data_IF_790934876745
#
_entry.id   IF_790934876745
#
_cell.length_a   1.000
_cell.length_b   1.000
_cell.length_c   1.000
_cell.angle_alpha   90.00
_cell.angle_beta   90.00
_cell.angle_gamma   90.00
#
_symmetry.space_group_name_H-M   'P 1'
#
loop_
_entity.id
_entity.type
_entity.pdbx_description
1 polymer ?
#
# COMPACT_ATOMS: atom_id res chain seq x y z
N UNK A 1 -27.57 24.28 5.03
CA UNK A 1 -27.58 23.00 5.52
C UNK A 1 -26.29 22.88 6.41
N UNK A 2 -26.30 22.37 7.33
CA UNK A 2 -24.97 22.27 8.38
C UNK A 2 -24.16 20.70 7.94
N UNK A 3 -23.30 20.03 7.36
CA UNK A 3 -22.61 19.49 7.23
C UNK A 3 -21.39 18.79 7.39
N UNK A 4 -22.01 17.76 8.63
CA UNK A 4 -19.96 16.84 9.50
C UNK A 4 -19.06 16.39 8.82
N UNK A 5 -18.12 16.41 7.79
CA UNK A 5 -17.51 15.56 7.12
C UNK A 5 -16.61 14.78 8.22
N UNK A 6 -16.53 13.27 8.14
CA UNK A 6 -15.92 12.77 9.02
C UNK A 6 -14.59 11.75 8.36
N UNK A 7 -14.65 11.77 6.68
CA UNK A 7 -13.48 10.98 6.45
C UNK A 7 -11.95 11.61 6.57
N UNK A 8 -10.86 10.63 6.20
CA UNK A 8 -9.47 11.07 6.48
C UNK A 8 -8.99 11.97 5.36
N UNK A 9 -8.09 13.13 5.79
CA UNK A 9 -7.49 13.90 4.72
C UNK A 9 -6.87 13.11 3.94
N UNK A 10 -6.63 13.44 2.81
CA UNK A 10 -7.37 14.65 1.95
C UNK A 10 -8.74 14.93 1.77
N UNK A 11 -9.24 13.70 1.47
CA UNK A 11 -10.49 13.12 1.04
C UNK A 11 -11.49 13.66 1.80
N UNK A 12 -11.85 13.97 2.59
CA UNK A 12 -12.90 15.01 3.41
C UNK A 12 -12.80 16.27 3.26
N UNK A 13 -11.13 16.84 3.11
CA UNK A 13 -11.25 17.69 2.74
C UNK A 13 -11.77 18.12 1.33
N UNK A 14 -11.16 17.68 0.22
CA UNK A 14 -11.78 17.87 -0.84
C UNK A 14 -13.72 17.80 -0.96
N UNK A 15 -14.02 16.95 -0.17
CA UNK A 15 -15.56 16.87 -0.30
C UNK A 15 -16.18 18.15 0.65
N UNK A 16 -15.28 18.67 1.74
CA UNK A 16 -15.66 20.08 2.53
C UNK A 16 -15.80 20.91 1.40
N UNK A 17 -14.60 21.10 0.16
CA UNK A 17 -14.35 22.25 -0.40
C UNK A 17 -15.67 22.10 -2.00
N UNK A 18 -15.76 20.71 -2.33
CA UNK A 18 -17.17 20.67 -3.24
C UNK A 18 -18.55 21.39 -2.47
N UNK A 19 -18.73 20.78 -1.12
CA UNK A 19 -20.04 21.10 -0.91
C UNK A 19 -19.90 22.77 -0.20
N UNK A 20 -19.39 23.51 0.16
CA UNK A 20 -19.12 24.60 -0.05
C UNK A 20 -19.23 25.83 -1.41
N UNK A 21 -18.20 25.03 -2.46
CA UNK A 21 -19.17 25.49 -3.55
C UNK A 21 -20.25 25.35 -4.15
N UNK A 22 -21.06 24.43 -3.48
CA UNK A 22 -22.45 24.31 -3.86
C UNK A 22 -23.26 25.68 -2.95
N UNK A 23 -22.64 26.04 -2.20
CA UNK A 23 -23.04 26.90 -0.88
C UNK A 23 -23.44 26.40 0.40
N UNK A 24 -23.32 25.38 0.50
CA UNK A 24 -23.20 24.47 1.57
C UNK A 24 -22.51 24.88 2.56
N UNK A 25 -22.94 24.81 4.32
CA UNK A 25 -21.71 24.89 5.19
C UNK A 25 -21.21 23.48 5.59
N UNK A 26 -19.59 23.57 5.36
CA UNK A 26 -19.27 22.09 5.62
C UNK A 26 -18.06 22.02 6.47
N UNK A 27 -17.51 21.27 7.12
CA UNK A 27 -16.55 21.01 8.22
C UNK A 27 -15.68 19.50 7.64
N UNK A 28 -14.41 19.80 7.78
CA UNK A 28 -13.72 18.30 7.72
C UNK A 28 -13.50 18.19 9.37
N UNK A 29 -13.27 16.72 9.49
CA UNK A 29 -13.12 16.44 11.31
C UNK A 29 -12.51 14.99 10.76
N UNK A 30 -11.31 15.34 10.59
CA UNK A 30 -10.25 13.74 10.15
C UNK A 30 -10.68 12.56 12.00
N UNK A 31 -11.43 11.52 11.90
CA UNK A 31 -10.95 10.95 13.02
C UNK A 31 -10.21 9.80 13.25
N UNK A 32 -9.36 9.60 11.94
CA UNK A 32 -8.00 8.64 11.43
C UNK A 32 -7.49 10.30 10.89
N UNK A 33 -5.77 9.86 11.19
CA UNK A 33 -4.92 10.73 11.04
C UNK A 33 -3.52 9.92 9.98
N UNK A 34 -3.45 10.22 9.05
CA UNK A 34 -2.28 9.67 8.68
C UNK A 34 -1.00 10.14 8.47
N UNK A 35 0.09 9.42 8.56
CA UNK A 35 1.30 10.05 8.64
C UNK A 35 2.56 9.24 8.08
N UNK A 36 3.90 9.38 8.10
CA UNK A 36 4.28 8.81 7.29
C UNK A 36 4.88 7.66 8.58
N UNK A 37 5.32 6.67 8.10
CA UNK A 37 5.47 5.47 8.55
C UNK A 37 6.72 5.64 9.23
N UNK A 38 7.07 4.42 10.15
CA UNK A 38 8.74 4.03 11.33
C UNK A 38 9.48 3.40 10.09
N UNK A 39 9.10 2.83 8.96
CA UNK A 39 9.74 2.13 8.16
C UNK A 39 10.18 2.72 7.28
N UNK A 40 9.28 3.40 7.10
CA UNK A 40 9.63 4.06 5.08
C UNK A 40 10.96 5.04 4.85
N UNK A 41 11.61 4.94 5.80
CA UNK A 41 13.13 6.05 5.72
C UNK A 41 13.98 4.16 5.16
N UNK A 42 13.92 3.48 5.24
CA UNK A 42 13.86 2.03 4.95
C UNK A 42 13.96 1.50 3.45
N UNK A 43 12.99 2.06 2.65
CA UNK A 43 12.37 1.49 2.23
C UNK A 43 13.07 1.38 0.37
N UNK A 44 14.29 2.38 0.28
CA UNK A 44 15.08 2.24 -0.70
C UNK A 44 15.91 1.14 -0.29
N UNK A 45 16.40 1.11 0.65
CA UNK A 45 17.63 0.10 1.09
C UNK A 45 17.36 -1.54 0.50
N UNK A 46 15.30 -1.08 1.11
CA UNK A 46 14.67 -3.03 1.16
C UNK A 46 14.88 -3.17 -0.51
N UNK A 47 14.31 -2.25 -1.15
CA UNK A 47 14.12 -2.23 -2.40
C UNK A 47 15.28 -2.72 -3.34
N UNK A 48 15.80 -1.90 -3.22
CA UNK A 48 17.47 -2.43 -3.90
C UNK A 48 17.93 -3.72 -3.73
N UNK A 49 17.26 -4.09 -2.33
CA UNK A 49 17.72 -5.49 -1.90
C UNK A 49 16.95 -6.75 -2.96
N UNK A 50 15.68 -6.93 -4.14
CA UNK A 50 15.25 -7.32 -4.16
C UNK A 50 16.34 -7.56 -5.35
N UNK A 51 15.84 -8.81 -6.07
CA UNK A 51 16.48 -9.46 -6.98
C UNK A 51 15.35 -9.57 -7.99
N UNK A 52 15.03 -9.47 -9.53
CA UNK A 52 14.37 -9.27 -10.40
C UNK A 52 13.28 -10.47 -9.77
N UNK A 53 13.88 -11.74 -9.57
CA UNK A 53 12.58 -12.28 -9.00
C UNK A 53 11.78 -12.91 -8.01
N UNK A 54 12.03 -11.85 -7.11
CA UNK A 54 11.77 -11.58 -5.89
C UNK A 54 10.46 -10.95 -5.94
N UNK A 55 9.80 -10.52 -5.13
CA UNK A 55 8.30 -10.28 -4.81
C UNK A 55 8.17 -8.82 -3.76
N UNK A 56 7.01 -8.16 -4.58
CA UNK A 56 6.92 -6.73 -3.94
C UNK A 56 4.99 -7.22 -3.84
N UNK A 57 5.33 -6.73 -2.49
CA UNK A 57 3.47 -6.90 -2.49
C UNK A 57 2.92 -5.09 -1.61
N UNK A 58 2.09 -4.65 -2.30
CA UNK A 58 1.18 -3.31 -1.69
C UNK A 58 -0.11 -4.17 -1.15
N UNK A 59 -0.55 -3.75 0.28
CA UNK A 59 -1.81 -4.08 0.95
C UNK A 59 -2.46 -3.23 0.88
N UNK A 60 -2.21 -1.75 0.67
CA UNK A 60 -2.94 -0.79 0.11
C UNK A 60 -2.77 0.31 -0.37
N UNK A 61 -3.53 1.48 -1.03
CA UNK A 61 -3.28 2.60 -2.11
C UNK A 61 -2.66 3.20 -1.40
N UNK A 62 -2.43 3.52 0.44
CA UNK A 62 -1.94 4.33 0.95
C UNK A 62 -0.64 4.39 1.03
N UNK A 63 0.14 2.59 1.00
CA UNK A 63 1.64 2.43 1.29
C UNK A 63 1.99 3.01 0.34
N UNK A 64 1.37 2.50 -0.99
CA UNK A 64 2.28 3.15 -2.61
C UNK A 64 1.97 4.77 -2.15
N UNK A 65 1.27 5.34 -1.89
CA UNK A 65 1.46 6.90 -2.25
C UNK A 65 2.49 7.51 -1.14
N UNK A 66 3.04 6.92 -0.01
CA UNK A 66 3.94 7.28 0.44
C UNK A 66 4.95 6.42 0.26
N UNK A 67 5.40 5.27 -0.30
CA UNK A 67 6.53 4.70 -1.20
C UNK A 67 6.69 5.47 -1.95
N UNK A 68 6.06 5.74 -3.17
CA UNK A 68 6.20 6.44 -4.36
C UNK A 68 6.65 7.57 -4.07
N UNK A 69 6.27 8.95 -3.54
CA UNK A 69 6.72 10.26 -2.49
C UNK A 69 8.13 10.02 -2.52
N UNK A 70 8.77 9.11 -1.17
CA UNK A 70 9.47 9.19 -0.99
C UNK A 70 10.73 8.49 -2.14
N UNK A 71 10.59 7.75 -2.83
CA UNK A 71 11.39 7.23 -3.87
C UNK A 71 11.02 7.98 -4.70
N UNK A 72 10.80 9.37 -5.37
CA UNK A 72 10.31 11.11 -6.08
C UNK A 72 10.85 11.21 -5.78
N UNK A 73 10.79 11.49 -4.09
CA UNK A 73 12.03 12.81 -3.69
C UNK A 73 13.32 12.41 -3.53
N UNK A 74 13.29 10.91 -3.53
CA UNK A 74 15.00 10.31 -3.39
C UNK A 74 15.68 10.33 -5.34
N UNK A 75 14.89 10.50 -5.85
CA UNK A 75 15.22 10.16 -7.18
C UNK A 75 15.61 8.83 -7.10
N UNK A 76 15.05 7.65 -7.39
CA UNK A 76 14.80 6.17 -7.00
C UNK A 76 14.10 5.78 -7.57
N UNK A 77 13.85 4.85 -8.88
CA UNK A 77 13.60 4.02 -9.18
C UNK A 77 13.22 2.78 -8.73
N UNK A 78 11.71 2.41 -8.88
CA UNK A 78 11.09 1.09 -8.27
C UNK A 78 11.99 -0.06 -9.14
N UNK A 79 12.12 -1.12 -8.38
CA UNK A 79 12.77 -2.16 -8.75
C UNK A 79 11.95 -2.77 -9.83
N UNK A 80 12.65 -4.10 -10.45
CA UNK A 80 12.40 -4.69 -11.66
C UNK A 80 11.81 -6.07 -10.97
N UNK A 81 10.82 -6.25 -10.55
CA UNK A 81 10.66 -7.42 -9.67
C UNK A 81 8.74 -7.67 -9.73
N UNK A 82 8.55 -8.86 -9.51
CA UNK A 82 7.24 -9.82 -9.42
C UNK A 82 6.52 -8.89 -8.18
N UNK A 83 5.30 -8.32 -8.88
CA UNK A 83 4.22 -7.17 -8.07
C UNK A 83 2.94 -7.61 -7.58
N UNK A 84 2.77 -7.65 -6.67
CA UNK A 84 1.07 -8.35 -6.28
C UNK A 84 0.99 -6.67 -5.84
N UNK A 85 -0.83 -7.31 -5.35
CA UNK A 85 -1.64 -6.27 -4.62
C UNK A 85 -3.09 -6.75 -4.22
N UNK A 86 -3.59 -6.23 -3.29
CA UNK A 86 -4.53 -6.96 -2.70
C UNK A 86 -5.91 -6.91 -3.25
N UNK A 87 -5.87 -5.85 -3.50
CA UNK A 87 -7.42 -5.52 -5.11
C UNK A 87 -6.97 -4.53 -6.09
N UNK A 88 -8.05 -4.69 -6.95
CA UNK A 88 -7.84 -3.70 -8.18
C UNK A 88 -7.32 -1.81 -7.72
N UNK A 89 -7.88 -0.94 -6.75
CA UNK A 89 -7.63 -0.19 -6.47
C UNK A 89 -5.90 0.01 -6.29
N UNK A 90 -5.25 -1.10 -5.10
CA UNK A 90 -3.92 -1.04 -5.08
C UNK A 90 -3.20 -1.25 -5.76
N UNK A 91 -3.37 -2.04 -7.06
CA UNK A 91 -2.71 -2.69 -8.20
C UNK A 91 -2.89 -1.88 -9.23
N UNK A 92 -3.68 -1.02 -9.28
CA UNK A 92 -3.39 0.38 -9.79
C UNK A 92 -2.64 1.09 -9.76
N UNK A 93 -2.88 1.77 -8.34
CA UNK A 93 -2.19 2.71 -7.92
C UNK A 93 -0.53 2.25 -8.11
N UNK A 94 -0.49 1.20 -7.85
CA UNK A 94 0.89 0.59 -7.61
C UNK A 94 1.71 0.39 -9.50
N UNK A 95 0.82 -0.08 -10.21
CA UNK A 95 1.10 0.23 -11.27
C UNK A 95 1.56 1.56 -12.21
N UNK A 96 0.70 2.76 -11.56
CA UNK A 96 0.88 3.73 -11.92
C UNK A 96 2.15 4.47 -11.26
N UNK A 97 2.27 4.20 -10.49
CA UNK A 97 3.45 4.52 -9.58
C UNK A 97 4.87 4.03 -10.19
N UNK A 98 5.11 2.76 -10.40
CA UNK A 98 6.01 1.88 -10.70
C UNK A 98 6.30 1.53 -12.04
N UNK A 99 5.17 1.39 -12.94
CA UNK A 99 5.60 0.78 -14.04
C UNK A 99 5.70 -0.63 -14.61
N UNK A 100 5.51 -1.41 -13.15
CA UNK A 100 5.26 -2.62 -12.98
C UNK A 100 3.76 -3.17 -13.53
N UNK A 101 4.08 -4.27 -14.01
CA UNK A 101 2.42 -5.19 -14.18
C UNK A 101 1.99 -5.66 -12.51
N UNK A 102 1.15 -5.52 -11.88
CA UNK A 102 0.80 -6.09 -10.89
C UNK A 102 -0.30 -7.09 -11.14
N UNK A 103 0.00 -8.55 -10.47
CA UNK A 103 -0.95 -9.31 -10.10
C UNK A 103 -1.69 -8.90 -8.68
N UNK A 104 -3.08 -9.58 -8.97
CA UNK A 104 -4.22 -9.30 -7.72
C UNK A 104 -5.03 -10.32 -7.81
N UNK A 105 -5.95 -10.39 -7.34
CA UNK A 105 -6.77 -11.52 -7.09
C UNK A 105 -8.35 -11.03 -7.78
N UNK A 106 -8.98 -11.64 -8.53
CA UNK A 106 -10.06 -11.32 -9.30
C UNK A 106 -11.44 -11.45 -8.38
N UNK A 107 -11.20 -12.79 -8.05
CA UNK A 107 -12.84 -13.04 -7.27
C UNK A 107 -13.00 -11.93 -6.40
N UNK A 108 -12.18 -11.76 -4.93
CA UNK A 108 -11.80 -11.88 -3.79
C UNK A 108 -10.90 -10.34 -3.53
N UNK A 109 -10.78 -9.25 -3.15
CA UNK A 109 -9.96 -8.90 -2.67
C UNK A 109 -9.31 -9.04 -1.06
N UNK A 110 -9.09 -10.22 -0.91
CA UNK A 110 -8.56 -10.46 0.29
C UNK A 110 -7.51 -11.60 0.74
N UNK A 111 -6.75 -11.09 1.34
CA UNK A 111 -5.15 -11.82 1.52
C UNK A 111 -5.16 -13.34 1.28
N UNK A 112 -6.28 -14.27 1.33
CA UNK A 112 -6.36 -15.87 0.79
C UNK A 112 -6.67 -16.06 -0.36
N UNK A 113 -7.21 -14.93 -0.65
CA UNK A 113 -7.19 -15.27 -2.83
C UNK A 113 -6.08 -14.81 -3.75
N UNK A 114 -5.53 -13.68 -2.91
CA UNK A 114 -4.17 -13.48 -3.23
C UNK A 114 -3.20 -14.72 -3.22
N UNK A 115 -3.05 -15.40 -2.19
CA UNK A 115 -2.06 -16.04 -1.91
C UNK A 115 -2.87 -17.52 -2.46
N UNK A 116 -3.34 -17.77 -3.22
CA UNK A 116 -3.95 -18.66 -4.44
C UNK A 116 -3.24 -18.30 -5.73
N UNK A 117 -2.97 -17.54 -6.24
CA UNK A 117 -2.16 -17.32 -7.43
C UNK A 117 -1.20 -18.00 -7.50
N UNK A 118 -1.14 -18.71 -8.79
CA UNK A 118 0.14 -19.52 -9.49
C UNK A 118 0.79 -18.95 -9.16
N UNK A 119 1.30 -17.91 -8.74
CA UNK A 119 2.66 -17.11 -9.58
C UNK A 119 3.49 -17.28 -8.03
N UNK A 120 2.44 -17.54 -6.89
CA UNK A 120 2.44 -17.60 -5.42
C UNK A 120 2.97 -18.96 -4.87
N UNK A 121 2.69 -19.73 -5.68
CA UNK A 121 3.18 -21.45 -5.25
C UNK A 121 4.24 -21.99 -4.90
N UNK A 122 5.11 -21.23 -6.07
CA UNK A 122 6.33 -21.70 -6.11
C UNK A 122 7.74 -20.99 -5.55
N UNK A 123 7.60 -20.46 -4.10
CA UNK A 123 8.45 -19.17 -3.98
C UNK A 123 9.35 -19.35 -3.21
N UNK A 124 9.82 -20.61 -2.98
CA UNK A 124 10.96 -20.30 -1.78
C UNK A 124 12.14 -20.09 -1.97
N UNK A 125 12.86 -19.43 -0.97
CA UNK A 125 14.09 -18.69 -1.19
C UNK A 125 14.14 -17.86 -2.06
N UNK A 126 13.09 -17.23 -3.14
CA UNK A 126 12.59 -15.39 -2.94
C UNK A 126 12.62 -15.02 -1.52
N UNK A 127 12.77 -13.40 -1.76
CA UNK A 127 12.80 -12.34 -0.94
C UNK A 127 11.34 -11.51 -1.45
N UNK A 128 10.30 -11.42 -0.09
CA UNK A 128 9.47 -10.18 -0.74
C UNK A 128 9.51 -9.07 0.46
N UNK A 129 9.07 -7.70 0.13
CA UNK A 129 8.59 -6.59 0.70
C UNK A 129 7.22 -6.34 0.40
N UNK A 130 7.14 -6.10 1.73
CA UNK A 130 5.35 -6.04 1.61
C UNK A 130 5.06 -4.58 2.07
N UNK A 131 4.66 -3.67 1.00
CA UNK A 131 4.72 -2.34 1.96
C UNK A 131 2.92 -2.16 2.34
N UNK A 132 2.84 -1.39 3.38
CA UNK A 132 1.36 -2.09 4.58
C UNK A 132 2.01 -0.35 5.72
N UNK A 133 0.61 -0.55 6.43
CA UNK A 133 0.03 0.79 6.99
C UNK A 133 1.32 -0.36 8.86
N UNK A 134 0.37 0.64 10.13
CA UNK A 134 0.70 0.21 11.04
C UNK A 134 0.19 -0.73 11.69
N UNK A 135 -0.93 -1.39 10.85
CA UNK A 135 -1.93 -2.27 11.43
C UNK A 135 -2.17 -3.54 10.61
N UNK A 136 -2.88 -4.45 10.58
CA UNK A 136 -3.42 -4.76 9.54
C UNK A 136 -3.41 -6.94 9.70
N UNK A 137 -3.27 -7.49 8.97
CA UNK A 137 -3.66 -9.02 9.14
C UNK A 137 -2.08 -9.31 8.26
N UNK A 138 -1.37 -10.18 9.26
CA UNK A 138 0.20 -11.06 9.10
C UNK A 138 0.18 -11.87 8.22
N UNK A 139 -1.09 -12.01 7.86
CA UNK A 139 -1.58 -13.68 7.00
C UNK A 139 -0.66 -13.67 5.86
N UNK A 140 -0.27 -12.84 4.99
CA UNK A 140 0.42 -12.83 3.94
C UNK A 140 1.61 -13.28 4.04
N UNK A 141 2.40 -12.34 5.36
CA UNK A 141 3.75 -12.82 5.40
C UNK A 141 4.35 -14.29 6.38
N UNK A 142 3.18 -14.20 6.74
CA UNK A 142 3.04 -16.09 7.41
C UNK A 142 3.26 -17.14 6.84
N UNK A 143 2.11 -16.80 5.85
CA UNK A 143 2.09 -17.47 5.02
C UNK A 143 3.29 -17.89 3.63
N UNK A 144 3.92 -16.68 2.98
CA UNK A 144 4.85 -16.94 2.27
C UNK A 144 6.32 -17.36 3.32
N UNK A 145 6.06 -16.94 4.44
CA UNK A 145 7.50 -17.47 5.16
C UNK A 145 7.26 -18.63 5.36
N UNK A 146 5.67 -19.33 5.44
CA UNK A 146 5.95 -20.88 5.61
C UNK A 146 5.88 -21.78 4.16
N UNK A 147 6.12 -20.89 3.00
CA UNK A 147 6.40 -21.04 1.81
C UNK A 147 7.96 -21.35 0.84
N UNK A 148 9.21 -20.67 2.37
CA UNK A 148 10.90 -20.47 2.42
C UNK A 148 10.56 -19.27 2.01
N UNK A 149 9.84 -18.07 1.89
CA UNK A 149 10.10 -16.59 1.50
C UNK A 149 10.48 -16.07 2.54
N UNK A 150 11.82 -15.08 2.68
CA UNK A 150 12.41 -14.13 3.54
C UNK A 150 11.17 -12.97 3.11
N UNK A 151 10.67 -12.46 4.56
CA UNK A 151 9.94 -11.78 4.61
C UNK A 151 10.28 -10.48 5.17
N UNK A 152 9.71 -9.38 4.53
CA UNK A 152 10.15 -8.21 5.57
C UNK A 152 8.97 -6.90 4.92
N UNK A 153 8.11 -6.90 5.90
CA UNK A 153 7.25 -5.69 6.05
C UNK A 153 7.84 -4.33 6.34
N UNK A 154 7.39 -3.60 5.28
CA UNK A 154 7.86 -1.68 4.84
C UNK A 154 6.42 -1.20 5.90
N UNK A 155 6.34 -0.70 6.92
CA UNK A 155 5.14 0.22 7.47
C UNK A 155 5.38 1.52 6.69
N UNK A 156 4.71 1.73 5.72
CA UNK A 156 5.21 2.83 4.97
C UNK A 156 4.25 4.02 5.39
N UNK A 157 3.27 3.84 6.12
CA UNK A 157 1.89 5.13 6.67
C UNK A 157 1.74 4.70 8.31
N UNK A 158 1.02 5.32 8.90
CA UNK A 158 0.80 5.01 10.13
C UNK A 158 -0.64 5.75 10.36
N UNK A 159 -1.68 4.99 10.65
CA UNK A 159 -3.06 5.47 10.89
C UNK A 159 -2.97 5.69 12.56
N UNK A 160 -3.44 7.03 13.12
CA UNK A 160 -3.55 7.37 14.59
C UNK A 160 -5.05 7.70 14.79
N UNK A 161 -5.90 6.99 15.55
CA UNK A 161 -7.01 8.12 16.03
C UNK A 161 -7.00 8.85 16.54
N UNK A 162 -7.70 9.98 16.40
CA UNK A 162 -8.08 11.03 17.03
C UNK A 162 -9.34 11.00 18.27
#
# INVERSE_FOLDING_TARGET
MNILVTRPSPAGEELVSRLRAQGKVAWSLPLIEFSPGRELSALPELLASLSPDDLLFALSQHAVSYAAATLRQQHIAWPQVQAFAIGRTTALALHTASGLAVNYPRDREISEVLLQLPELQNVAGKHAVILRGNGGRELIGETLAKRGVSVTFCECYQRTDK
#
